data_IF_282486794038
#
_entry.id   IF_282486794038
#
_cell.length_a   1.000
_cell.length_b   1.000
_cell.length_c   1.000
_cell.angle_alpha   90.00
_cell.angle_beta   90.00
_cell.angle_gamma   90.00
#
_symmetry.space_group_name_H-M   'P 1'
#
loop_
_entity.id
_entity.type
_entity.pdbx_description
1 polymer ?
#
# COMPACT_ATOMS: atom_id res chain seq x y z
N UNK A 1 14.92 -21.10 -13.64
CA UNK A 1 15.76 -19.61 -13.33
C UNK A 1 14.93 -19.00 -12.72
N UNK A 2 15.54 -18.03 -11.18
CA UNK A 2 14.98 -17.87 -9.98
C UNK A 2 14.40 -16.30 -10.79
N UNK A 3 13.95 -15.59 -10.53
CA UNK A 3 13.96 -14.01 -11.34
C UNK A 3 14.54 -13.22 -10.11
N UNK A 4 15.32 -12.62 -10.39
CA UNK A 4 16.47 -11.85 -9.04
C UNK A 4 15.04 -10.79 -8.97
N UNK A 5 15.34 -10.58 -7.82
CA UNK A 5 14.41 -9.09 -7.23
C UNK A 5 14.68 -7.80 -7.65
N UNK A 6 14.82 -7.42 -8.53
CA UNK A 6 15.76 -6.45 -8.62
C UNK A 6 15.36 -5.10 -8.09
N UNK A 7 15.77 -4.75 -6.88
CA UNK A 7 16.01 -3.56 -5.74
C UNK A 7 16.02 -2.50 -7.08
N UNK A 8 14.76 -1.32 -6.93
CA UNK A 8 14.53 0.15 -7.46
C UNK A 8 15.10 0.98 -5.99
N UNK A 9 16.19 1.33 -6.42
CA UNK A 9 16.55 2.68 -5.45
C UNK A 9 15.66 3.92 -5.71
N UNK A 10 14.42 3.81 -5.25
CA UNK A 10 13.83 5.07 -5.43
C UNK A 10 14.59 6.60 -4.68
N UNK A 11 15.24 7.18 -4.31
CA UNK A 11 15.36 8.43 -3.50
C UNK A 11 14.03 9.03 -3.39
N UNK A 12 13.58 8.59 -2.00
CA UNK A 12 12.45 9.47 -1.21
C UNK A 12 12.81 11.21 -1.63
N UNK A 13 11.97 11.76 -2.40
CA UNK A 13 12.26 13.54 -2.66
C UNK A 13 12.53 14.31 -1.80
N UNK A 14 11.35 14.08 -0.34
CA UNK A 14 11.33 14.93 0.90
C UNK A 14 11.27 14.39 1.68
N UNK A 15 12.12 14.34 2.92
CA UNK A 15 11.44 13.81 4.39
C UNK A 15 10.42 13.69 5.14
N UNK A 16 9.91 12.49 5.27
CA UNK A 16 8.21 12.79 6.20
C UNK A 16 8.81 14.12 7.73
N UNK A 17 9.95 13.24 8.16
CA UNK A 17 10.24 14.65 9.09
C UNK A 17 9.97 16.34 8.86
N UNK A 18 10.22 16.26 7.59
CA UNK A 18 10.16 17.77 7.20
C UNK A 18 9.09 18.06 6.44
N UNK A 19 8.31 17.04 6.03
CA UNK A 19 6.74 17.72 5.63
C UNK A 19 5.85 18.41 6.72
N UNK A 20 4.96 19.51 6.23
CA UNK A 20 4.05 19.87 7.06
C UNK A 20 2.86 18.95 6.99
N UNK A 21 2.05 19.04 7.75
CA UNK A 21 1.33 18.16 8.25
C UNK A 21 0.36 17.79 6.92
N UNK A 22 -0.07 18.87 6.08
CA UNK A 22 -0.89 18.63 4.69
C UNK A 22 -0.29 17.80 3.37
N UNK A 23 1.21 18.45 3.80
CA UNK A 23 2.01 17.66 3.00
C UNK A 23 2.24 16.23 3.63
N UNK A 24 2.25 15.88 4.71
CA UNK A 24 2.32 14.60 4.93
C UNK A 24 1.27 13.75 5.05
N UNK A 25 -0.06 14.49 5.17
CA UNK A 25 -1.24 13.48 4.43
C UNK A 25 -1.59 13.35 3.29
N UNK A 26 -0.93 14.02 2.37
CA UNK A 26 -1.12 13.77 0.93
C UNK A 26 -0.22 12.71 0.81
N UNK A 27 0.96 13.05 1.19
CA UNK A 27 2.15 11.70 0.67
C UNK A 27 1.73 9.99 1.49
N UNK A 28 0.98 10.56 2.47
CA UNK A 28 0.29 8.81 3.40
C UNK A 28 -0.74 8.66 2.00
N UNK A 29 -1.46 9.16 1.41
CA UNK A 29 -2.43 8.80 0.44
C UNK A 29 -2.15 8.36 -0.63
N UNK A 30 -0.98 8.96 -1.11
CA UNK A 30 -0.73 9.14 -2.31
C UNK A 30 0.37 7.60 -1.67
N UNK A 31 0.74 6.98 -1.01
CA UNK A 31 1.66 5.77 -0.38
C UNK A 31 0.87 4.47 -0.35
N UNK A 32 -0.39 4.95 -0.05
CA UNK A 32 -1.30 4.18 -0.29
C UNK A 32 -1.89 3.66 -1.24
N UNK A 33 -2.25 4.21 -2.06
CA UNK A 33 -2.86 4.21 -3.22
C UNK A 33 -1.80 3.65 -4.08
N UNK A 34 -0.66 3.73 -3.83
CA UNK A 34 0.73 3.24 -4.86
C UNK A 34 0.50 1.79 -4.48
N UNK A 35 0.36 1.58 -3.14
CA UNK A 35 0.74 0.43 -2.32
C UNK A 35 -0.78 -0.87 -2.84
N UNK A 36 -1.45 -0.08 -2.64
CA UNK A 36 -2.94 -0.76 -3.39
C UNK A 36 -2.44 -1.23 -4.67
N UNK A 37 -2.10 -0.17 -5.61
CA UNK A 37 -1.98 -0.55 -7.21
C UNK A 37 -1.18 -1.23 -7.59
N UNK A 38 0.27 -1.33 -6.63
CA UNK A 38 1.14 -2.53 -7.27
C UNK A 38 0.50 -3.97 -6.52
N UNK A 39 0.00 -3.74 -5.29
CA UNK A 39 -0.51 -5.18 -4.71
C UNK A 39 -1.32 -5.76 -5.64
N UNK A 40 -2.20 -5.32 -5.88
CA UNK A 40 -3.24 -5.20 -7.22
C UNK A 40 -2.80 -5.72 -8.87
N UNK A 41 -1.67 -5.15 -9.31
CA UNK A 41 -1.22 -5.73 -10.35
C UNK A 41 -0.02 -6.75 -10.81
N UNK A 42 0.23 -7.13 -9.20
CA UNK A 42 0.75 -8.78 -9.06
C UNK A 42 0.02 -9.78 -8.20
N UNK A 43 -0.90 -9.02 -8.55
CA UNK A 43 -2.32 -10.33 -8.16
C UNK A 43 -2.91 -10.62 -6.60
N UNK A 44 -1.83 -9.67 -5.64
CA UNK A 44 -2.28 -9.87 -4.50
C UNK A 44 -2.95 -8.97 -4.25
N UNK A 45 -4.28 -9.42 -2.77
CA UNK A 45 -4.85 -8.36 -1.71
C UNK A 45 -3.79 -7.32 -1.32
N UNK A 46 -4.83 -6.27 -0.72
CA UNK A 46 -4.62 -5.80 -0.05
C UNK A 46 -5.18 -5.70 1.51
N UNK A 47 -3.95 -5.86 2.37
CA UNK A 47 -4.52 -6.50 3.46
C UNK A 47 -4.93 -5.20 4.87
N UNK A 48 -6.09 -5.41 5.69
CA UNK A 48 -6.00 -4.10 6.29
C UNK A 48 -6.94 -4.61 7.71
N UNK A 49 -6.71 -3.64 8.69
CA UNK A 49 -7.77 -4.16 9.37
C UNK A 49 -8.66 -2.84 9.28
N UNK A 50 -9.95 -3.64 9.83
CA UNK A 50 -11.48 -2.91 9.59
C UNK A 50 -11.37 -2.57 10.98
N UNK A 51 -12.49 -0.82 11.01
CA UNK A 51 -12.55 -0.23 12.24
C UNK A 51 -13.48 -1.09 13.26
N UNK A 52 -14.08 -2.01 12.67
CA UNK A 52 -14.80 -3.07 13.22
C UNK A 52 -13.96 -4.57 14.24
N UNK A 53 -12.82 -4.38 14.02
CA UNK A 53 -11.68 -5.17 14.43
C UNK A 53 -11.34 -6.26 13.80
N UNK A 54 -11.96 -6.60 12.16
CA UNK A 54 -11.73 -7.65 11.52
C UNK A 54 -10.70 -7.28 10.63
N UNK A 55 -9.54 -7.94 10.67
CA UNK A 55 -8.07 -8.19 9.39
C UNK A 55 -9.24 -8.42 8.10
N UNK A 56 -9.11 -7.74 7.12
CA UNK A 56 -9.49 -7.97 5.43
C UNK A 56 -8.57 -8.49 4.44
N UNK A 57 -9.00 -9.17 3.44
CA UNK A 57 -8.41 -8.98 2.06
C UNK A 57 -9.34 -8.15 1.03
N UNK A 58 -8.89 -7.42 0.97
CA UNK A 58 -9.46 -6.35 -0.28
C UNK A 58 -8.80 -7.08 -1.80
N UNK A 59 -9.76 -7.15 -2.87
CA UNK A 59 -9.25 -7.56 -4.17
C UNK A 59 -9.27 -6.70 -5.28
N UNK A 60 -9.06 -6.71 -6.38
CA UNK A 60 -8.49 -5.72 -7.50
C UNK A 60 -10.27 -5.87 -7.82
N UNK A 61 -10.62 -6.86 -8.16
CA UNK A 61 -12.39 -6.71 -8.41
C UNK A 61 -13.00 -6.24 -7.43
N UNK A 62 -12.68 -5.96 -6.14
CA UNK A 62 -13.65 -5.35 -5.68
C UNK A 62 -14.31 -6.40 -4.32
N UNK A 63 -13.77 -7.82 -4.55
CA UNK A 63 -14.39 -8.55 -3.20
C UNK A 63 -13.05 -8.17 -1.86
N UNK A 64 -14.40 -8.31 -0.86
CA UNK A 64 -13.51 -8.45 0.71
C UNK A 64 -13.66 -9.36 1.00
N UNK A 65 -12.90 -10.33 1.77
CA UNK A 65 -12.37 -11.61 2.10
C UNK A 65 -12.41 -10.95 3.98
N UNK A 66 -12.93 -11.24 4.98
CA UNK A 66 -12.61 -11.48 6.32
C UNK A 66 -11.42 -12.99 6.29
N UNK A 67 -10.28 -12.23 6.64
CA UNK A 67 -9.22 -12.74 7.34
C UNK A 67 -9.01 -13.66 8.75
N UNK A 68 -9.28 -14.42 8.89
CA UNK A 68 -9.14 -15.35 10.43
C UNK A 68 -8.10 -15.93 10.76
#
# INVERSE_FOLDING_TARGET
MPNDVQFQVGKMNKDPRHMSEKELDQWQIQCAENARNYLFSIGQPLVYKRPDGHTVAEYQNGQILVVR
#
